data_IF_805646774794
#
_entry.id   IF_805646774794
#
_cell.length_a   1.000
_cell.length_b   1.000
_cell.length_c   1.000
_cell.angle_alpha   90.00
_cell.angle_beta   90.00
_cell.angle_gamma   90.00
#
_symmetry.space_group_name_H-M   'P 1'
#
loop_
_entity.id
_entity.type
_entity.pdbx_description
1 polymer ?
#
# COMPACT_ATOMS: atom_id res chain seq x y z
N UNK A 1 14.58 -18.57 -0.92
CA UNK A 1 15.68 -17.32 -0.50
C UNK A 1 15.02 -16.54 0.45
N UNK A 2 16.10 -15.79 1.64
CA UNK A 2 15.30 -14.47 2.40
C UNK A 2 15.91 -13.69 1.30
N UNK A 3 14.93 -12.53 1.77
CA UNK A 3 14.83 -10.86 1.00
C UNK A 3 14.34 -10.26 2.22
N UNK A 4 15.65 -9.41 3.19
CA UNK A 4 15.29 -8.76 4.24
C UNK A 4 14.33 -9.97 4.84
N UNK A 5 13.33 -9.42 5.66
CA UNK A 5 12.41 -10.21 6.23
C UNK A 5 11.02 -11.22 5.33
N UNK A 6 11.37 -10.81 4.49
CA UNK A 6 10.47 -11.50 3.53
C UNK A 6 11.09 -12.85 2.67
N UNK A 7 10.50 -14.14 2.67
CA UNK A 7 10.84 -14.93 1.63
C UNK A 7 9.76 -15.39 0.17
N UNK A 8 10.16 -15.42 -0.58
CA UNK A 8 9.68 -16.28 -1.78
C UNK A 8 9.37 -17.69 -1.31
N UNK A 9 7.77 -17.80 -1.35
CA UNK A 9 7.22 -19.45 -1.57
C UNK A 9 6.58 -19.93 -2.38
N UNK A 10 7.00 -21.21 -2.49
CA UNK A 10 6.31 -21.79 -3.54
C UNK A 10 4.98 -22.48 -3.44
N UNK A 11 4.76 -22.27 -1.55
CA UNK A 11 3.70 -22.68 -1.32
C UNK A 11 2.47 -21.94 -1.19
N UNK A 12 1.81 -22.24 -2.67
CA UNK A 12 0.67 -21.32 -2.83
C UNK A 12 -0.56 -21.84 -2.25
N UNK A 13 -1.00 -23.16 -1.69
CA UNK A 13 -2.12 -23.74 -1.19
C UNK A 13 -2.17 -22.91 0.19
N UNK A 14 -1.05 -21.95 0.75
CA UNK A 14 -1.56 -21.19 1.61
C UNK A 14 -2.62 -20.34 1.16
N UNK A 15 -3.29 -20.31 -0.22
CA UNK A 15 -4.24 -19.08 -0.51
C UNK A 15 -5.00 -20.00 -0.83
N UNK A 16 -5.27 -21.64 -0.65
CA UNK A 16 -6.56 -21.98 -1.16
C UNK A 16 -7.87 -21.81 -0.96
N UNK A 17 -7.87 -20.91 1.09
CA UNK A 17 -9.13 -20.70 0.77
C UNK A 17 -9.86 -19.51 0.72
N UNK A 18 -9.03 -18.85 -0.26
CA UNK A 18 -9.40 -17.24 -0.91
C UNK A 18 -10.57 -17.85 -1.39
N UNK A 19 -10.28 -18.47 -2.86
CA UNK A 19 -11.26 -18.79 -3.95
C UNK A 19 -12.39 -19.06 -3.43
N UNK A 20 -13.18 -19.98 -2.72
CA UNK A 20 -13.88 -20.38 -2.61
C UNK A 20 -14.56 -19.40 -1.49
N UNK A 21 -14.23 -17.98 -0.89
CA UNK A 21 -14.94 -17.24 -0.16
C UNK A 21 -15.37 -16.35 -0.89
N UNK A 22 -14.53 -16.00 -2.08
CA UNK A 22 -14.92 -14.58 -3.56
C UNK A 22 -16.14 -15.01 -3.42
N UNK A 23 -16.67 -13.27 -3.76
CA UNK A 23 -18.16 -13.30 -4.38
C UNK A 23 -18.03 -13.18 -5.80
N UNK A 24 -19.07 -13.75 -6.61
CA UNK A 24 -19.07 -13.68 -8.47
C UNK A 24 -19.40 -12.48 -9.01
N UNK A 25 -19.56 -10.94 -8.06
CA UNK A 25 -19.74 -10.01 -8.62
C UNK A 25 -18.97 -9.08 -8.65
N UNK A 26 -18.68 -8.54 -9.72
CA UNK A 26 -17.51 -7.82 -10.11
C UNK A 26 -17.56 -6.29 -9.23
N UNK A 27 -16.48 -5.63 -8.80
CA UNK A 27 -17.11 -4.38 -7.91
C UNK A 27 -17.49 -4.45 -6.48
N UNK A 28 -17.86 -5.67 -6.40
CA UNK A 28 -18.04 -6.30 -4.59
C UNK A 28 -17.24 -6.53 -3.84
N UNK A 29 -17.38 -5.84 -2.83
CA UNK A 29 -16.37 -5.45 -1.39
C UNK A 29 -15.66 -7.51 -1.26
N UNK A 30 -16.90 -8.10 -1.65
CA UNK A 30 -16.33 -9.46 -1.42
C UNK A 30 -15.69 -10.08 -2.44
N UNK A 31 -15.71 -9.21 -3.53
CA UNK A 31 -14.55 -10.30 -5.08
C UNK A 31 -13.59 -9.85 -5.08
N UNK A 32 -12.77 -8.76 -4.11
CA UNK A 32 -11.65 -8.39 -4.08
C UNK A 32 -11.31 -8.96 -2.38
N UNK A 33 -11.63 -8.71 -1.11
CA UNK A 33 -11.16 -9.40 -0.10
C UNK A 33 -12.18 -10.46 0.28
N UNK A 34 -12.14 -11.98 0.54
CA UNK A 34 -12.62 -12.59 0.80
C UNK A 34 -13.94 -12.82 1.97
N UNK A 35 -15.24 -13.12 1.85
CA UNK A 35 -16.24 -13.37 2.53
C UNK A 35 -15.84 -13.87 3.41
N UNK A 36 -16.73 -14.23 4.60
CA UNK A 36 -16.84 -14.91 5.95
C UNK A 36 -15.94 -14.44 7.17
N UNK A 37 -15.48 -13.10 7.03
CA UNK A 37 -15.20 -12.30 8.28
C UNK A 37 -16.54 -11.54 9.19
N UNK A 38 -15.54 -11.20 10.41
CA UNK A 38 -17.03 -10.40 11.41
C UNK A 38 -17.38 -9.26 10.99
N UNK A 39 -16.64 -8.26 9.92
CA UNK A 39 -16.26 -7.00 9.72
C UNK A 39 -15.43 -6.65 8.42
N UNK A 40 -16.07 -5.37 8.30
CA UNK A 40 -14.71 -4.91 6.97
C UNK A 40 -14.60 -3.53 6.77
N UNK A 41 -13.33 -2.75 6.17
CA UNK A 41 -13.30 -1.38 6.50
C UNK A 41 -12.56 -1.38 4.54
N UNK A 42 -13.26 -0.08 3.95
CA UNK A 42 -12.57 0.29 3.54
C UNK A 42 -11.62 1.81 3.69
N UNK A 43 -10.41 1.70 3.75
CA UNK A 43 -9.42 2.87 3.76
C UNK A 43 -8.93 3.35 2.22
N UNK A 44 -9.55 4.48 2.32
CA UNK A 44 -9.41 5.36 1.01
C UNK A 44 -8.01 6.02 1.32
N UNK A 45 -7.27 5.59 0.30
CA UNK A 45 -6.03 6.32 0.13
C UNK A 45 -6.20 7.85 -0.63
N UNK A 46 -4.84 8.43 0.09
CA UNK A 46 -5.05 9.70 0.32
C UNK A 46 -4.85 10.23 -0.98
N UNK A 47 -5.25 11.55 -0.72
CA UNK A 47 -5.47 12.58 -1.71
C UNK A 47 -4.02 13.63 -1.51
N UNK A 48 -3.71 14.36 -2.66
CA UNK A 48 -2.97 15.76 -2.17
C UNK A 48 -3.71 17.32 -2.47
N UNK A 49 -3.72 17.99 -2.03
CA UNK A 49 -3.89 19.65 -1.91
C UNK A 49 -3.25 20.28 -3.46
N UNK A 50 -3.31 21.34 -3.61
CA UNK A 50 -2.50 22.08 -4.89
C UNK A 50 -1.09 22.68 -4.02
N UNK A 51 -0.69 22.24 -3.38
CA UNK A 51 0.36 22.37 -2.54
C UNK A 51 1.12 21.23 -2.26
N UNK A 52 0.41 20.04 -2.34
CA UNK A 52 1.30 18.63 -2.54
C UNK A 52 1.11 18.06 -0.89
N UNK A 53 0.17 18.64 0.09
CA UNK A 53 0.08 18.52 0.96
C UNK A 53 -1.16 17.01 1.02
N UNK A 54 -0.82 16.27 2.07
CA UNK A 54 -2.15 14.68 1.96
C UNK A 54 -3.00 15.28 2.59
N UNK A 55 -4.08 15.21 2.21
CA UNK A 55 -5.61 15.33 2.58
C UNK A 55 -6.55 14.10 2.19
N UNK A 56 -7.65 13.59 3.40
CA UNK A 56 -8.27 12.46 3.33
C UNK A 56 -9.87 13.20 2.45
N UNK A 57 -10.35 12.19 2.23
CA UNK A 57 -11.68 12.45 1.58
C UNK A 57 -12.69 13.09 1.62
N UNK A 58 -12.86 12.81 3.15
CA UNK A 58 -13.43 13.95 3.72
C UNK A 58 -12.99 15.64 3.78
N UNK A 59 -12.34 15.75 3.89
CA UNK A 59 -11.98 17.28 3.46
C UNK A 59 -12.05 17.51 2.32
N UNK A 60 -11.58 16.84 1.16
CA UNK A 60 -12.14 17.14 -0.53
C UNK A 60 -13.55 17.43 -0.29
N UNK A 61 -13.76 16.54 0.32
CA UNK A 61 -15.98 16.68 0.20
C UNK A 61 -16.25 17.95 0.61
N UNK A 62 -15.18 17.98 2.37
CA UNK A 62 -16.07 19.67 2.37
C UNK A 62 -15.50 20.65 1.53
N UNK A 63 -14.39 20.67 0.52
CA UNK A 63 -14.33 21.52 -0.28
C UNK A 63 -14.71 21.54 -1.48
N UNK A 64 -15.42 20.78 -2.49
CA UNK A 64 -16.24 20.44 -3.69
C UNK A 64 -17.79 20.41 -3.59
N UNK A 65 -18.00 20.14 -1.60
CA UNK A 65 -19.24 20.44 -1.98
C UNK A 65 -19.82 18.93 -1.92
N UNK A 66 -19.37 17.72 -2.42
CA UNK A 66 -19.42 16.42 -1.88
C UNK A 66 -19.69 15.82 -0.83
N UNK A 67 -20.41 14.48 -0.47
CA UNK A 67 -21.07 14.16 0.70
C UNK A 67 -19.79 13.29 0.61
N UNK A 68 -18.89 12.87 1.60
CA UNK A 68 -18.23 11.72 2.48
C UNK A 68 -18.85 10.56 3.00
N UNK A 69 -19.20 9.57 2.42
CA UNK A 69 -19.50 8.05 2.93
C UNK A 69 -18.84 7.29 2.84
N UNK A 70 -19.25 5.77 3.29
CA UNK A 70 -17.84 4.90 3.04
C UNK A 70 -18.12 4.42 1.06
N UNK A 71 -19.14 4.27 0.47
CA UNK A 71 -19.24 3.69 -1.00
C UNK A 71 -19.04 5.30 -1.74
N UNK A 72 -18.11 6.70 -1.45
CA UNK A 72 -18.21 7.33 -2.37
C UNK A 72 -16.49 7.18 -2.94
N UNK A 73 -16.80 7.31 -4.45
CA UNK A 73 -15.94 7.62 -5.40
C UNK A 73 -14.94 8.71 -5.84
N UNK A 74 -13.45 8.74 -5.84
CA UNK A 74 -13.07 9.78 -5.90
C UNK A 74 -13.51 10.37 -7.05
N UNK A 75 -13.67 10.20 -8.26
CA UNK A 75 -13.97 10.92 -9.50
C UNK A 75 -15.44 11.82 -9.24
N UNK A 76 -16.55 10.58 -8.55
CA UNK A 76 -17.64 11.20 -8.11
C UNK A 76 -17.45 12.60 -7.34
N UNK A 77 -16.73 12.43 -6.06
CA UNK A 77 -16.47 13.71 -5.42
C UNK A 77 -15.69 14.79 -5.65
N UNK A 78 -14.96 14.74 -6.69
CA UNK A 78 -14.36 15.88 -7.30
C UNK A 78 -15.47 16.41 -8.86
N UNK A 79 -16.73 16.10 -9.04
CA UNK A 79 -17.27 16.19 -9.94
C UNK A 79 -16.85 16.04 -11.44
N UNK A 80 -15.84 14.87 -11.76
CA UNK A 80 -15.41 14.31 -12.71
C UNK A 80 -16.24 13.61 -13.47
N UNK A 81 -16.22 12.95 -15.04
CA UNK A 81 -16.92 12.00 -15.14
C UNK A 81 -15.73 10.71 -16.13
N UNK A 82 -15.06 11.17 -15.51
CA UNK A 82 -13.71 10.05 -15.83
C UNK A 82 -13.20 9.38 -14.70
N UNK A 83 -13.63 7.87 -14.35
CA UNK A 83 -13.08 7.56 -13.08
C UNK A 83 -11.59 7.05 -13.21
N UNK A 84 -11.05 7.13 -14.61
CA UNK A 84 -9.61 6.91 -13.96
C UNK A 84 -8.30 7.98 -14.23
N UNK A 85 -9.01 8.93 -15.64
CA UNK A 85 -8.50 9.92 -15.30
C UNK A 85 -9.35 11.34 -15.19
N UNK A 86 -9.46 11.12 -13.46
CA UNK A 86 -10.07 11.93 -12.90
C UNK A 86 -9.31 13.02 -13.11
N UNK A 87 -9.77 14.08 -13.15
CA UNK A 87 -10.08 15.79 -12.82
C UNK A 87 -10.75 16.42 -13.06
N UNK A 88 -10.75 17.69 -11.89
CA UNK A 88 -11.80 19.29 -11.26
C UNK A 88 -11.24 20.02 -12.02
N UNK A 89 -12.14 21.15 -12.01
CA UNK A 89 -12.06 22.47 -11.97
C UNK A 89 -12.00 23.45 -10.36
N UNK A 90 -12.85 22.18 -9.50
CA UNK A 90 -12.92 22.73 -8.33
C UNK A 90 -11.95 22.05 -7.25
N UNK A 91 -11.55 20.90 -7.73
CA UNK A 91 -10.34 20.16 -7.24
C UNK A 91 -8.95 20.17 -8.19
N UNK A 92 -8.27 21.03 -7.50
CA UNK A 92 -6.85 21.40 -8.70
C UNK A 92 -5.63 20.29 -7.99
N UNK A 93 -5.50 19.62 -7.05
CA UNK A 93 -4.99 19.18 -6.16
C UNK A 93 -4.80 17.60 -6.86
N UNK A 94 -3.95 16.75 -6.40
CA UNK A 94 -3.40 15.13 -6.75
C UNK A 94 -4.78 14.20 -6.35
N UNK A 95 -4.54 13.78 -7.42
CA UNK A 95 -5.58 11.98 -7.58
C UNK A 95 -4.66 10.96 -6.29
N UNK A 96 -5.50 10.35 -5.86
CA UNK A 96 -5.18 9.07 -4.95
C UNK A 96 -4.83 7.75 -5.61
N UNK A 97 -3.66 7.80 -5.20
CA UNK A 97 -2.94 6.70 -5.79
C UNK A 97 -4.29 5.31 -6.22
N UNK A 98 -3.73 4.57 -7.66
CA UNK A 98 -4.68 3.31 -7.26
C UNK A 98 -3.47 2.08 -7.46
N UNK A 99 -3.97 0.96 -6.84
CA UNK A 99 -2.73 -0.44 -6.50
C UNK A 99 -2.11 0.10 -5.80
N UNK A 100 -1.95 0.91 -5.24
CA UNK A 100 -0.69 1.36 -4.30
C UNK A 100 -1.65 2.19 -3.22
N UNK A 101 -0.94 1.47 -1.49
CA UNK A 101 -1.14 2.15 -0.44
C UNK A 101 -0.02 2.57 -0.08
N UNK A 102 0.10 3.96 0.20
CA UNK A 102 1.39 4.36 0.36
C UNK A 102 2.52 4.34 1.45
N UNK A 103 3.48 4.21 1.82
CA UNK A 103 4.04 3.41 2.97
C UNK A 103 4.14 3.68 4.05
N UNK A 104 3.44 5.35 4.22
CA UNK A 104 3.65 5.62 5.32
C UNK A 104 1.76 5.03 6.05
N UNK A 105 0.88 5.11 5.07
CA UNK A 105 -0.45 4.65 5.67
C UNK A 105 -0.39 3.05 5.73
N UNK A 106 0.64 2.14 5.10
CA UNK A 106 0.80 0.71 4.82
C UNK A 106 1.54 0.73 6.48
N UNK A 107 2.54 1.60 7.11
CA UNK A 107 2.88 0.93 8.28
C UNK A 107 2.22 1.24 9.18
N UNK A 108 1.10 1.99 9.45
CA UNK A 108 0.32 2.25 10.28
C UNK A 108 -0.55 1.52 10.46
N UNK A 109 -1.34 0.83 9.20
CA UNK A 109 -1.98 -0.26 8.97
C UNK A 109 -1.26 -1.41 9.31
N UNK A 110 0.11 -1.76 8.75
CA UNK A 110 0.70 -3.23 8.97
C UNK A 110 1.07 -3.27 11.21
N UNK A 111 0.64 -1.69 11.32
CA UNK A 111 1.13 -1.55 13.24
C UNK A 111 -0.60 -2.12 14.05
N UNK A 112 -1.56 -1.83 13.16
CA UNK A 112 -2.63 -2.20 14.10
C UNK A 112 -2.95 -3.45 13.47
N UNK A 113 -2.64 -4.14 12.84
CA UNK A 113 -2.90 -5.70 11.90
C UNK A 113 -2.00 -6.43 12.54
N UNK A 114 -0.91 -6.13 13.12
CA UNK A 114 0.07 -7.13 13.87
C UNK A 114 -0.24 -7.41 15.33
N UNK A 115 -1.61 -6.08 16.09
CA UNK A 115 -1.73 -6.66 17.07
C UNK A 115 -3.26 -7.28 17.12
N UNK A 116 -3.90 -7.67 16.09
CA UNK A 116 -5.00 -8.39 16.08
C UNK A 116 -4.45 -9.71 15.37
N UNK A 117 -3.75 -10.64 15.48
CA UNK A 117 -3.20 -11.68 14.78
C UNK A 117 -2.25 -12.63 15.92
N UNK A 118 -2.87 -13.62 16.42
CA UNK A 118 -1.56 -14.82 16.97
C UNK A 118 -0.60 -14.99 16.46
N UNK A 119 -0.18 -14.96 15.21
CA UNK A 119 0.66 -14.94 14.23
C UNK A 119 1.50 -13.80 13.20
N UNK A 120 1.59 -12.54 14.12
CA UNK A 120 2.97 -11.73 13.18
C UNK A 120 3.55 -11.49 12.55
N UNK A 121 4.28 -12.77 12.88
CA UNK A 121 5.74 -12.47 11.96
C UNK A 121 5.35 -13.99 10.97
N UNK A 122 4.38 -14.53 10.61
CA UNK A 122 3.70 -15.48 9.69
C UNK A 122 2.87 -15.04 8.81
N UNK A 123 3.23 -14.06 8.14
CA UNK A 123 2.12 -13.42 7.08
C UNK A 123 2.50 -13.87 5.95
N UNK A 124 1.44 -13.82 4.54
CA UNK A 124 1.49 -14.27 3.45
C UNK A 124 1.38 -13.06 2.59
N UNK A 125 2.29 -12.76 1.57
CA UNK A 125 2.14 -11.25 0.88
C UNK A 125 1.78 -11.93 -0.83
N UNK A 126 0.61 -11.58 -1.16
CA UNK A 126 0.40 -11.66 -2.98
C UNK A 126 0.83 -10.53 -3.65
N UNK A 127 1.63 -10.74 -4.72
CA UNK A 127 1.87 -9.80 -5.94
C UNK A 127 1.58 -10.24 -7.10
N UNK A 128 1.10 -8.92 -7.61
CA UNK A 128 0.53 -9.63 -9.30
C UNK A 128 1.32 -9.26 -10.12
N UNK A 129 1.52 -10.66 -10.78
CA UNK A 129 2.68 -10.81 -11.79
C UNK A 129 2.50 -9.91 -13.10
N UNK A 130 1.46 -9.44 -13.14
CA UNK A 130 1.62 -8.60 -14.73
C UNK A 130 2.43 -6.99 -14.35
N UNK A 131 2.69 -6.75 -13.49
CA UNK A 131 3.17 -5.64 -13.16
C UNK A 131 4.79 -5.79 -14.29
N UNK A 132 4.72 -4.94 -15.04
CA UNK A 132 5.72 -5.04 -16.10
C UNK A 132 7.54 -4.49 -15.31
N UNK A 133 7.67 -4.80 -14.31
CA UNK A 133 9.06 -5.09 -13.31
C UNK A 133 9.26 -5.92 -12.68
N UNK A 134 7.96 -6.88 -12.67
CA UNK A 134 8.01 -8.47 -12.12
C UNK A 134 8.83 -9.25 -13.47
N UNK A 135 9.60 -8.41 -14.22
CA UNK A 135 10.29 -9.21 -15.54
C UNK A 135 11.45 -8.94 -15.81
N UNK A 136 12.62 -9.02 -15.00
CA UNK A 136 13.95 -8.96 -14.88
C UNK A 136 14.20 -7.95 -14.16
N UNK A 137 15.01 -8.97 -13.42
CA UNK A 137 15.92 -8.03 -12.25
C UNK A 137 15.38 -7.33 -10.83
N UNK A 138 13.79 -6.96 -11.00
CA UNK A 138 13.28 -6.34 -9.59
C UNK A 138 12.29 -6.33 -8.89
N UNK A 139 12.46 -7.84 -7.81
CA UNK A 139 11.85 -7.94 -6.91
C UNK A 139 13.13 -7.65 -5.61
N UNK A 140 12.97 -6.65 -5.23
CA UNK A 140 13.87 -6.20 -4.09
C UNK A 140 13.18 -5.54 -2.72
N UNK A 141 14.06 -5.61 -2.29
CA UNK A 141 13.46 -5.41 -0.73
C UNK A 141 14.19 -4.44 -0.08
N UNK A 142 14.11 -3.08 0.47
CA UNK A 142 14.72 -1.56 1.18
C UNK A 142 15.42 -2.58 2.42
N UNK A 143 16.61 -2.67 2.51
CA UNK A 143 17.22 -2.90 3.47
C UNK A 143 17.52 -2.09 4.40
N UNK A 144 17.18 -0.68 4.67
CA UNK A 144 17.63 0.44 4.92
C UNK A 144 16.49 0.90 5.92
N UNK A 145 15.30 0.44 6.23
CA UNK A 145 14.28 1.22 7.09
C UNK A 145 14.37 0.07 8.36
N UNK A 146 15.26 0.80 8.85
CA UNK A 146 15.07 0.59 10.29
C UNK A 146 14.11 2.03 10.97
N UNK A 147 13.35 1.48 11.91
CA UNK A 147 12.50 3.14 12.54
C UNK A 147 13.51 4.04 13.00
N UNK A 148 13.46 5.52 12.98
CA UNK A 148 14.36 6.42 13.14
C UNK A 148 14.34 6.24 15.26
N UNK A 149 15.17 6.27 15.74
CA UNK A 149 15.37 5.83 17.39
C UNK A 149 15.17 7.28 17.91
N UNK A 150 14.13 7.30 18.91
CA UNK A 150 13.15 8.12 19.18
C UNK A 150 14.48 8.95 19.81
N UNK A 151 14.51 10.15 19.72
CA UNK A 151 15.20 11.61 19.89
C UNK A 151 15.94 11.59 21.64
N UNK A 152 17.02 11.19 21.72
CA UNK A 152 17.61 11.57 22.82
C UNK A 152 17.43 12.96 23.30
N UNK A 153 16.75 13.61 24.48
CA UNK A 153 16.82 14.57 24.97
C UNK A 153 18.33 15.09 25.54
N UNK A 154 18.93 16.32 24.93
CA UNK A 154 19.44 17.49 25.03
C UNK A 154 21.17 17.49 24.95
N UNK A 155 22.12 17.70 24.93
CA UNK A 155 22.97 18.76 25.40
C UNK A 155 23.10 19.67 24.34
N UNK A 156 22.98 21.15 25.27
CA UNK A 156 23.83 22.48 24.07
C UNK A 156 25.27 22.41 24.21
N UNK A 157 25.55 23.14 22.54
CA UNK A 157 26.57 23.96 22.47
C UNK A 157 26.86 24.69 21.47
N UNK A 158 26.90 25.75 21.41
CA UNK A 158 26.89 27.11 20.41
C UNK A 158 28.12 27.20 20.17
N UNK A 159 28.62 28.38 19.65
CA UNK A 159 28.89 28.46 18.11
C UNK A 159 30.58 28.36 17.82
N UNK A 160 30.77 28.40 16.53
CA UNK A 160 31.83 30.14 16.25
C UNK A 160 31.41 30.47 14.97
N UNK A 161 31.73 31.76 15.12
CA UNK A 161 31.49 32.94 13.53
C UNK A 161 33.08 33.08 12.64
N UNK A 162 32.09 32.92 11.37
CA UNK A 162 33.58 33.70 10.69
C UNK A 162 34.63 33.19 10.62
N UNK A 163 35.29 33.17 9.29
CA UNK A 163 36.21 33.14 8.41
C UNK A 163 36.11 32.43 7.05
N UNK A 164 36.76 33.04 5.99
CA UNK A 164 36.58 32.87 4.62
C UNK A 164 37.35 30.74 4.02
N UNK A 165 36.56 30.91 2.96
CA UNK A 165 37.04 29.52 2.30
C UNK A 165 38.33 29.48 2.13
N UNK A 166 39.25 28.66 1.67
CA UNK A 166 40.45 28.11 1.29
C UNK A 166 40.55 27.82 -0.40
N UNK A 167 41.57 27.92 -1.02
CA UNK A 167 40.85 27.45 -2.52
C UNK A 167 40.99 26.00 -2.75
N UNK A 168 40.38 25.41 -4.00
CA UNK A 168 40.15 23.99 -4.24
C UNK A 168 41.58 23.26 -4.68
N UNK A 169 41.86 22.29 -3.62
CA UNK A 169 43.45 21.28 -3.60
C UNK A 169 42.94 20.27 -5.03
N UNK A 170 43.81 20.22 -5.75
CA UNK A 170 43.56 19.38 -7.08
C UNK A 170 43.58 18.20 -6.36
N UNK A 171 42.68 16.94 -5.56
CA UNK A 171 43.05 16.18 -5.77
C UNK A 171 42.03 15.66 -6.83
N UNK A 172 42.81 14.23 -6.72
CA UNK A 172 42.76 13.05 -7.50
C UNK A 172 41.03 12.58 -7.34
N UNK A 173 40.30 12.38 -9.06
CA UNK A 173 39.31 11.89 -9.32
C UNK A 173 39.37 10.20 -8.79
N UNK A 174 39.03 9.52 -7.86
CA UNK A 174 38.70 8.27 -7.59
C UNK A 174 38.09 7.66 -8.84
N UNK A 175 38.67 7.10 -9.77
CA UNK A 175 37.68 6.40 -10.65
C UNK A 175 36.30 5.79 -10.26
N UNK A 176 35.30 5.27 -11.45
CA UNK A 176 34.19 4.88 -10.64
C UNK A 176 34.06 3.62 -10.07
N UNK A 177 34.09 3.92 -8.52
CA UNK A 177 33.81 2.61 -7.52
C UNK A 177 32.49 2.13 -8.24
N UNK A 178 32.54 0.89 -9.16
CA UNK A 178 31.58 -0.08 -9.18
C UNK A 178 30.92 -0.44 -8.25
N UNK A 179 30.05 0.65 -7.20
CA UNK A 179 29.30 -0.43 -6.26
C UNK A 179 28.72 -1.62 -6.75
N UNK A 180 29.03 -2.52 -5.70
CA UNK A 180 28.22 -4.10 -6.30
C UNK A 180 26.76 -3.95 -6.39
N UNK A 181 26.57 -3.99 -7.46
CA UNK A 181 24.63 -4.46 -7.49
C UNK A 181 24.43 -5.72 -6.18
N UNK A 182 23.56 -5.17 -5.79
CA UNK A 182 22.81 -6.42 -4.38
C UNK A 182 22.63 -7.53 -5.75
N UNK A 183 22.68 -8.69 -5.29
CA UNK A 183 22.81 -10.16 -6.25
C UNK A 183 21.22 -9.83 -6.38
N UNK A 184 20.37 -9.74 -7.26
CA UNK A 184 18.93 -9.70 -7.55
C UNK A 184 18.59 -10.57 -7.89
N UNK A 185 17.72 -11.98 -7.39
CA UNK A 185 17.79 -13.18 -7.27
C UNK A 185 16.44 -12.70 -8.72
N UNK A 186 16.59 -13.38 -9.79
CA UNK A 186 15.60 -13.81 -10.66
C UNK A 186 13.85 -13.59 -9.73
N UNK A 187 13.31 -13.14 -9.98
CA UNK A 187 11.99 -13.85 -10.03
C UNK A 187 11.32 -15.08 -11.35
N UNK A 188 11.81 -16.29 -10.79
CA UNK A 188 11.27 -17.22 -12.01
C UNK A 188 9.77 -16.83 -12.60
N UNK A 189 9.76 -16.32 -14.02
CA UNK A 189 8.53 -16.53 -14.80
C UNK A 189 7.81 -17.60 -14.40
N UNK A 190 8.42 -18.58 -14.72
CA UNK A 190 7.65 -19.89 -14.50
C UNK A 190 7.56 -20.98 -13.14
N UNK A 191 7.98 -20.24 -12.10
CA UNK A 191 7.53 -20.35 -10.58
C UNK A 191 6.30 -20.18 -10.15
N UNK A 192 5.60 -20.96 -9.00
CA UNK A 192 4.57 -21.45 -8.78
C UNK A 192 3.90 -19.75 -8.58
N UNK A 193 2.70 -19.75 -8.82
CA UNK A 193 1.07 -18.77 -8.70
C UNK A 193 0.29 -19.27 -8.10
N UNK A 194 0.25 -18.27 -6.95
CA UNK A 194 -1.56 -18.40 -6.71
C UNK A 194 -2.64 -17.43 -7.34
N UNK A 195 -3.52 -17.95 -7.89
CA UNK A 195 -4.44 -17.94 -9.29
C UNK A 195 -5.58 -17.84 -8.74
N UNK A 196 -6.02 -16.30 -8.48
CA UNK A 196 -7.02 -15.51 -8.27
C UNK A 196 -7.75 -15.50 -9.64
N UNK A 197 -9.08 -14.80 -9.64
CA UNK A 197 -9.88 -14.98 -10.81
C UNK A 197 -9.36 -13.01 -11.93
N UNK A 198 -8.89 -13.42 -12.47
CA UNK A 198 -8.07 -12.15 -13.28
C UNK A 198 -6.76 -12.11 -12.71
N UNK A 199 -6.24 -12.81 -12.11
CA UNK A 199 -5.02 -12.34 -11.54
C UNK A 199 -4.14 -13.39 -10.74
N UNK A 200 -2.72 -13.60 -11.40
CA UNK A 200 -1.96 -14.61 -10.95
C UNK A 200 -1.11 -13.91 -10.23
N UNK A 201 -0.59 -14.20 -9.03
CA UNK A 201 0.48 -13.71 -7.92
C UNK A 201 1.70 -14.80 -7.80
N UNK A 202 2.64 -13.70 -7.26
CA UNK A 202 3.57 -14.23 -6.67
C UNK A 202 3.57 -14.37 -5.07
N UNK A 203 4.07 -15.10 -4.66
CA UNK A 203 3.48 -15.07 -3.26
C UNK A 203 5.06 -15.73 -2.31
N UNK A 204 4.75 -14.45 -1.24
CA UNK A 204 6.15 -14.09 -0.35
C UNK A 204 5.40 -14.37 0.63
N UNK A 205 6.37 -14.65 1.73
CA UNK A 205 6.17 -14.70 3.50
C UNK A 205 6.74 -14.05 4.40
N UNK A 206 6.43 -13.55 5.44
CA UNK A 206 7.25 -12.94 6.57
C UNK A 206 6.29 -12.15 7.60
N UNK A 207 7.35 -11.08 8.21
CA UNK A 207 5.94 -10.44 8.82
C UNK A 207 5.76 -9.45 9.02
N UNK A 208 4.46 -9.17 9.08
CA UNK A 208 3.14 -8.41 9.19
C UNK A 208 4.28 -6.84 8.40
N UNK A 209 5.09 -6.35 9.25
CA UNK A 209 6.22 -4.84 9.24
C UNK A 209 6.24 -4.85 7.75
N UNK A 210 6.94 -6.34 6.89
CA UNK A 210 7.83 -6.51 6.09
C UNK A 210 6.83 -6.01 5.15
N UNK A 211 5.26 -5.50 5.00
CA UNK A 211 4.71 -5.35 3.59
C UNK A 211 5.02 -4.00 3.08
N UNK A 212 5.42 -2.88 3.79
CA UNK A 212 6.11 -1.91 3.75
C UNK A 212 7.28 -2.02 2.61
N UNK A 213 7.74 -2.70 2.88
CA UNK A 213 9.59 -3.29 2.22
C UNK A 213 8.99 -3.78 0.66
N UNK A 214 7.84 -3.85 0.38
CA UNK A 214 7.48 -4.68 -1.30
C UNK A 214 8.01 -3.66 -1.75
N UNK A 215 8.34 -3.42 -2.90
CA UNK A 215 9.06 -2.83 -3.98
C UNK A 215 10.02 -3.39 -5.33
N UNK A 216 10.64 -2.60 -6.00
CA UNK A 216 11.58 -2.71 -7.13
C UNK A 216 12.63 -1.19 -7.17
N UNK A 217 13.49 -1.83 -7.13
CA UNK A 217 15.11 -0.31 -7.46
C UNK A 217 14.58 -0.25 -9.15
N UNK A 218 14.16 1.26 -9.17
CA UNK A 218 14.03 1.82 -10.48
C UNK A 218 15.51 2.11 -11.33
N UNK A 219 16.76 2.33 -10.39
CA UNK A 219 17.91 2.55 -10.55
C UNK A 219 18.85 2.10 -9.46
N UNK A 220 20.43 1.99 -8.99
CA UNK A 220 20.58 1.47 -8.02
C UNK A 220 20.45 2.57 -6.73
N UNK A 221 19.97 3.93 -6.51
CA UNK A 221 20.15 4.63 -5.63
C UNK A 221 18.65 4.93 -5.35
N UNK A 222 17.24 4.14 -5.97
CA UNK A 222 16.05 4.65 -5.84
C UNK A 222 15.35 3.26 -5.78
N UNK A 223 14.90 3.11 -4.92
CA UNK A 223 13.81 2.04 -4.48
C UNK A 223 12.35 2.99 -4.55
N UNK A 224 11.23 2.46 -5.35
CA UNK A 224 9.97 2.82 -5.41
C UNK A 224 9.39 1.23 -5.02
N UNK A 225 8.72 1.97 -3.50
CA UNK A 225 7.74 1.00 -2.84
C UNK A 225 6.56 0.24 -3.72
N UNK A 226 5.84 -0.61 -3.46
CA UNK A 226 4.43 -0.59 -3.70
C UNK A 226 4.14 -2.11 -2.78
N UNK A 227 2.96 -1.77 -2.17
CA UNK A 227 1.91 -2.12 -1.38
C UNK A 227 1.65 -3.89 -1.99
N UNK A 228 1.48 -4.52 -0.97
CA UNK A 228 1.05 -5.97 -1.46
C UNK A 228 -0.36 -6.04 -1.81
N UNK A 229 -1.27 -7.08 -3.12
CA UNK A 229 -2.09 -6.91 -3.50
C UNK A 229 -3.31 -7.72 -2.85
N UNK A 230 -2.43 -8.30 -2.11
CA UNK A 230 -3.41 -9.32 -0.88
C UNK A 230 -2.50 -9.93 -0.10
N UNK A 231 -3.12 -9.36 1.40
CA UNK A 231 -1.96 -10.67 2.67
C UNK A 231 -2.74 -10.28 3.76
N UNK A 232 -2.34 -11.55 4.60
CA UNK A 232 -3.05 -12.23 5.60
C UNK A 232 -2.25 -12.73 6.54
N UNK A 233 -2.61 -13.22 7.75
CA UNK A 233 -1.13 -14.14 8.35
C UNK A 233 -1.79 -15.35 8.61
N UNK A 234 -1.03 -16.39 9.14
CA UNK A 234 -1.30 -18.03 9.28
C UNK A 234 -2.41 -18.21 10.07
N UNK A 235 -2.82 -17.38 10.76
CA UNK A 235 -4.48 -17.95 11.32
C UNK A 235 -5.32 -16.91 11.07
N UNK A 236 -5.13 -16.52 9.79
CA UNK A 236 -6.00 -15.73 9.14
C UNK A 236 -7.23 -14.82 9.95
N UNK A 237 -6.96 -14.46 11.11
CA UNK A 237 -7.66 -12.99 12.05
C UNK A 237 -8.15 -12.23 10.99
N UNK A 238 -7.19 -12.14 9.23
CA UNK A 238 -7.84 -10.91 9.03
C UNK A 238 -7.47 -11.29 7.93
N UNK A 239 -7.79 -10.60 6.34
CA UNK A 239 -7.38 -10.48 5.10
C UNK A 239 -7.39 -8.81 4.48
N UNK A 240 -6.16 -8.63 3.76
CA UNK A 240 -6.44 -7.14 3.06
C UNK A 240 -5.92 -7.22 1.62
N UNK A 241 -6.49 -6.47 0.97
CA UNK A 241 -6.49 -6.54 -0.16
C UNK A 241 -6.48 -4.73 -0.77
N UNK A 242 -5.79 -4.40 -1.63
CA UNK A 242 -5.05 -3.37 -2.55
C UNK A 242 -5.09 -3.64 -3.88
N UNK A 243 -6.23 -3.59 -4.40
CA UNK A 243 -6.74 -4.11 -5.96
C UNK A 243 -6.26 -2.84 -7.18
N UNK A 244 -5.66 -3.35 -7.71
CA UNK A 244 -5.12 -2.23 -8.87
C UNK A 244 -5.61 -1.47 -9.51
N UNK A 245 -6.65 -1.84 -9.88
CA UNK A 245 -8.06 -0.23 -10.35
C UNK A 245 -8.57 0.07 -9.07
N UNK A 246 -8.24 -0.24 -7.87
CA UNK A 246 -8.80 0.77 -6.88
C UNK A 246 -7.56 2.01 -5.71
N UNK A 247 -8.61 2.69 -5.86
CA UNK A 247 -7.71 3.94 -4.69
C UNK A 247 -8.17 3.73 -3.55
N UNK A 248 -8.51 2.51 -2.75
CA UNK A 248 -8.87 2.00 -1.38
C UNK A 248 -8.21 0.79 -1.55
N UNK A 249 -8.00 0.31 0.01
CA UNK A 249 -7.44 -0.93 0.28
C UNK A 249 -8.65 -1.25 1.34
N UNK A 250 -9.09 -2.43 1.06
CA UNK A 250 -10.26 -3.49 1.54
C UNK A 250 -9.64 -4.15 3.30
N UNK A 251 -10.33 -4.46 4.00
CA UNK A 251 -9.45 -4.83 5.36
C UNK A 251 -10.80 -5.64 5.67
N UNK A 252 -10.73 -7.07 6.16
CA UNK A 252 -11.95 -7.92 6.84
C UNK A 252 -10.91 -8.69 7.52
N UNK A 253 -11.62 -9.10 8.72
CA UNK A 253 -10.97 -9.43 9.77
C UNK A 253 -12.64 -9.15 11.38
N UNK A 254 -12.11 -9.34 12.68
CA UNK A 254 -12.39 -9.38 13.51
C UNK A 254 -13.43 -7.80 13.78
N UNK A 255 -14.42 -8.09 14.17
CA UNK A 255 -14.87 -6.91 14.98
C UNK A 255 -14.04 -5.29 15.56
N UNK A 256 -13.16 -6.64 16.74
CA UNK A 256 -12.44 -5.26 17.50
C UNK A 256 -10.95 -4.68 16.51
N UNK A 257 -10.67 -5.57 15.16
CA UNK A 257 -9.76 -5.17 14.63
C UNK A 257 -10.53 -3.73 13.92
N UNK A 258 -11.46 -4.02 13.40
CA UNK A 258 -12.04 -3.40 12.02
C UNK A 258 -12.75 -1.84 13.10
N UNK A 259 -12.75 -2.70 14.14
CA UNK A 259 -13.28 -1.06 15.28
C UNK A 259 -12.48 -0.39 15.67
N UNK A 260 -10.88 -1.06 15.53
CA UNK A 260 -9.69 -0.32 15.80
C UNK A 260 -9.34 0.38 14.44
N UNK A 261 -9.68 0.08 13.24
CA UNK A 261 -8.95 0.92 12.23
C UNK A 261 -10.11 2.17 11.86
N UNK A 262 -11.60 1.93 12.30
CA UNK A 262 -12.16 3.28 12.34
C UNK A 262 -12.10 4.09 13.12
N UNK A 263 -11.46 3.84 14.54
CA UNK A 263 -10.91 4.84 15.43
C UNK A 263 -9.45 5.18 15.36
N UNK A 264 -8.70 4.55 13.99
CA UNK A 264 -7.33 5.20 13.98
C UNK A 264 -7.28 6.51 13.06
N UNK A 265 -7.00 7.55 13.20
CA UNK A 265 -7.29 9.15 13.20
C UNK A 265 -6.32 8.98 11.95
N UNK A 266 -5.27 8.52 11.51
CA UNK A 266 -4.92 8.51 10.32
C UNK A 266 -4.94 7.58 9.11
N UNK A 267 -6.40 6.88 10.10
CA UNK A 267 -6.45 6.03 8.40
C UNK A 267 -8.25 6.82 7.89
N UNK A 268 -8.32 6.69 6.77
CA UNK A 268 -9.40 7.48 5.86
C UNK A 268 -10.37 6.27 6.03
N UNK A 269 -10.64 5.54 7.10
CA UNK A 269 -11.08 4.44 7.16
C UNK A 269 -12.49 4.12 7.35
N UNK A 270 -13.05 3.45 6.67
CA UNK A 270 -15.11 3.67 6.64
C UNK A 270 -15.63 2.14 6.85
N UNK A 271 -16.64 1.53 7.36
CA UNK A 271 -17.54 0.46 7.48
C UNK A 271 -18.22 0.13 5.80
N UNK A 272 -17.82 -1.10 5.73
CA UNK A 272 -18.51 -1.42 4.48
C UNK A 272 -19.03 -2.92 5.11
N UNK A 273 -20.16 -3.36 3.91
CA UNK A 273 -20.33 -4.46 4.10
C UNK A 273 -19.95 -5.81 2.80
N UNK A 274 -19.75 -7.21 3.04
CA UNK A 274 -19.11 -7.97 1.80
C UNK A 274 -19.51 -7.52 0.64
N UNK A 275 -21.05 -7.61 0.46
CA UNK A 275 -22.01 -7.06 -0.59
C UNK A 275 -22.19 -6.13 -1.42
N UNK A 276 -21.29 -4.56 -0.79
CA UNK A 276 -21.29 -3.30 -0.93
C UNK A 276 -20.64 -3.52 -2.06
N UNK A 277 -21.15 -2.31 -3.26
CA UNK A 277 -20.72 -2.11 -4.67
C UNK A 277 -19.36 -1.12 -4.63
N UNK A 278 -18.49 -1.09 -4.77
CA UNK A 278 -17.65 -0.44 -4.52
C UNK A 278 -16.57 0.29 -5.94
N UNK A 279 -17.24 -0.01 -7.37
CA UNK A 279 -16.96 -0.02 -8.01
C UNK A 279 -16.95 1.90 -8.85
N UNK A 280 -16.38 1.72 -10.12
CA UNK A 280 -16.78 3.42 -10.15
C UNK A 280 -18.12 4.00 -10.12
N UNK A 281 -19.20 3.39 -10.81
CA UNK A 281 -20.17 3.41 -10.49
C UNK A 281 -21.20 3.18 -9.49
N UNK A 282 -20.75 2.97 -8.19
CA UNK A 282 -21.18 2.84 -7.05
C UNK A 282 -21.59 3.56 -6.05
N UNK A 283 -21.02 4.97 -6.25
CA UNK A 283 -21.40 6.23 -6.10
C UNK A 283 -22.84 6.48 -6.17
N UNK A 284 -23.49 6.55 -4.97
CA UNK A 284 -25.06 7.01 -5.67
C UNK A 284 -25.89 7.68 -4.57
N UNK A 285 -24.67 8.36 -3.57
CA UNK A 285 -24.65 9.87 -3.24
C UNK A 285 -24.21 11.21 -4.02
N UNK A 286 -23.03 11.05 -4.47
CA UNK A 286 -22.39 12.44 -5.28
C UNK A 286 -23.08 11.93 -6.77
N UNK A 287 -23.44 13.39 -7.56
CA UNK A 287 -23.84 12.87 -8.71
C UNK A 287 -23.24 13.07 -9.39
N UNK A 288 -22.21 12.15 -10.80
CA UNK A 288 -21.45 12.09 -11.99
C UNK A 288 -21.99 13.34 -12.79
N UNK A 289 -21.31 14.11 -13.20
CA UNK A 289 -22.03 14.97 -14.37
C UNK A 289 -22.58 14.37 -15.37
#
# INVERSE_FOLDING_TARGET
>A
MTFGELELSDDVELADWILPRLGNHSGAVNRTVPAGYQAYARICHPATDSDGEVVSWPEVAAVTGGHAHPLMQWHALIGSRYPVNATSAVWPGGNPERGHLVPEVLAVLSGVLGQHTTTPSRCAFCLWDGWGWLHANTLTMNPLWSAPAAPTPGTHAAPPTSADPPEPSRARQPGPVSTPHPVHPYLDRDGPRVRLPGRDYVLLTGPVQAATNVGWWVDPTWFQAQSPNLFWPTDRAWCVATEIDFDSTLVAGTRTLIDALLNEPTLDAWPVHPDDYIAADGDHVNPVP
#
